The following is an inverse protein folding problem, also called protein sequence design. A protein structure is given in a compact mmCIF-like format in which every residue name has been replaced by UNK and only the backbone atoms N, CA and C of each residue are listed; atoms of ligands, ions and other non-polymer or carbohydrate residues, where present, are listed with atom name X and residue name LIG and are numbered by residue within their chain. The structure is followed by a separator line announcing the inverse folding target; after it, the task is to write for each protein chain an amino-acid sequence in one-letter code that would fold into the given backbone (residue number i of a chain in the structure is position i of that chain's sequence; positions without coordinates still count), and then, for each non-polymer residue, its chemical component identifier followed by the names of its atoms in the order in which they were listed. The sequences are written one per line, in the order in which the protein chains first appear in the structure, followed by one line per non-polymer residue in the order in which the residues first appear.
data_IF_035269726984
#
_entry.id   IF_035269726984
#
_cell.length_a   1.000
_cell.length_b   1.000
_cell.length_c   1.000
_cell.angle_alpha   90.00
_cell.angle_beta   90.00
_cell.angle_gamma   90.00
#
_symmetry.space_group_name_H-M   'P 1'
#
loop_
_entity.id
_entity.type
_entity.pdbx_description
1 polymer ?
#
# COMPACT_ATOMS: atom_id res chain seq x y z
N UNK A 1 -12.23 25.36 4.80
CA UNK A 1 -11.91 24.91 3.68
C UNK A 1 -12.33 23.30 3.55
N UNK A 2 -13.35 22.96 2.96
CA UNK A 2 -13.57 21.74 3.54
C UNK A 2 -12.89 20.38 2.38
N UNK A 3 -12.40 19.38 2.99
CA UNK A 3 -11.93 18.79 1.87
C UNK A 3 -12.26 18.03 1.35
N UNK A 4 -11.95 18.21 0.14
CA UNK A 4 -12.44 17.72 -1.16
C UNK A 4 -12.47 16.03 -1.06
N UNK A 5 -11.64 15.07 -0.28
CA UNK A 5 -11.11 14.15 -0.29
C UNK A 5 -12.68 13.34 0.41
N UNK A 6 -13.97 13.96 0.65
CA UNK A 6 -14.89 13.40 1.81
C UNK A 6 -15.88 13.44 1.04
N UNK A 7 -16.33 13.29 -0.19
CA UNK A 7 -17.69 12.93 -0.49
C UNK A 7 -16.72 11.26 -1.41
N UNK A 8 -18.20 10.21 -0.92
CA UNK A 8 -17.54 8.68 -0.99
C UNK A 8 -18.36 8.35 -2.37
N UNK A 9 -18.23 9.75 -3.61
CA UNK A 9 -18.74 9.15 -4.99
C UNK A 9 -17.71 10.55 -5.62
N UNK A 10 -16.47 11.78 -4.56
CA UNK A 10 -15.94 12.32 -5.58
C UNK A 10 -14.55 11.37 -6.49
N UNK A 11 -14.63 11.01 -7.57
CA UNK A 11 -13.37 10.81 -8.50
C UNK A 11 -12.49 11.89 -8.42
N UNK A 12 -11.67 12.27 -6.88
CA UNK A 12 -11.08 13.07 -6.97
C UNK A 12 -9.66 13.06 -7.60
N UNK A 13 -9.27 11.81 -8.25
CA UNK A 13 -8.22 11.53 -9.13
C UNK A 13 -8.61 10.98 -10.46
N UNK A 14 -9.68 11.80 -10.66
CA UNK A 14 -10.25 10.91 -12.13
C UNK A 14 -11.54 12.09 -12.66
N UNK A 15 -11.41 13.01 -13.42
CA UNK A 15 -11.95 14.36 -13.16
C UNK A 15 -13.02 13.98 -14.70
N UNK A 16 -12.66 13.29 -15.37
CA UNK A 16 -13.09 13.21 -17.06
C UNK A 16 -13.15 11.40 -17.58
N UNK A 17 -13.93 11.29 -18.44
CA UNK A 17 -13.33 9.88 -19.21
C UNK A 17 -12.30 9.58 -19.67
N UNK A 18 -11.40 11.10 -20.09
CA UNK A 18 -9.98 10.63 -20.63
C UNK A 18 -8.89 10.13 -19.25
N UNK A 19 -8.83 10.68 -18.16
CA UNK A 19 -8.37 10.10 -17.01
C UNK A 19 -9.11 8.36 -16.69
N UNK A 20 -9.88 7.97 -17.18
CA UNK A 20 -10.30 6.75 -17.01
C UNK A 20 -9.15 6.08 -18.13
N UNK A 21 -8.84 6.38 -19.20
CA UNK A 21 -8.02 5.83 -20.24
C UNK A 21 -6.38 5.83 -19.71
N UNK A 22 -5.83 6.99 -19.19
CA UNK A 22 -4.83 7.12 -18.33
C UNK A 22 -4.52 6.97 -16.80
N UNK A 23 -5.27 5.71 -16.09
CA UNK A 23 -5.12 5.65 -14.49
C UNK A 23 -3.66 5.95 -14.08
N UNK A 24 -3.38 7.12 -13.67
CA UNK A 24 -2.15 6.94 -13.20
C UNK A 24 -2.20 7.17 -11.67
N UNK A 25 -2.98 6.37 -11.35
CA UNK A 25 -3.33 6.09 -9.73
C UNK A 25 -4.36 4.98 -9.07
N UNK A 26 -3.64 4.86 -8.15
CA UNK A 26 -3.82 3.01 -7.39
C UNK A 26 -5.63 3.49 -7.02
N UNK A 27 -6.39 4.25 -7.24
CA UNK A 27 -7.99 4.51 -6.67
C UNK A 27 -9.22 5.29 -6.81
N UNK A 28 -9.45 5.23 -7.57
CA UNK A 28 -10.78 5.86 -8.14
C UNK A 28 -11.95 6.01 -7.64
N UNK A 29 -11.97 4.42 -7.05
CA UNK A 29 -13.68 4.30 -6.59
C UNK A 29 -13.99 4.89 -5.51
N UNK A 30 -13.39 5.84 -4.79
CA UNK A 30 -13.53 6.43 -3.69
C UNK A 30 -14.31 5.59 -2.19
N UNK A 31 -14.22 3.91 -2.61
CA UNK A 31 -14.80 3.39 -1.81
C UNK A 31 -13.77 2.73 -0.45
N UNK A 32 -12.53 2.76 -0.39
CA UNK A 32 -11.59 1.78 0.23
C UNK A 32 -12.06 2.65 1.99
N UNK A 33 -12.15 3.53 2.18
CA UNK A 33 -12.25 3.83 3.47
C UNK A 33 -13.50 4.00 3.63
N UNK A 34 -14.62 3.73 3.17
CA UNK A 34 -16.05 3.26 4.12
C UNK A 34 -16.21 1.78 3.77
N UNK A 35 -15.46 0.54 3.12
CA UNK A 35 -15.57 -0.01 2.98
C UNK A 35 -14.87 -0.58 4.39
N UNK A 36 -13.69 0.31 5.08
CA UNK A 36 -12.98 -0.33 6.15
C UNK A 36 -13.73 0.15 7.17
N UNK A 37 -14.44 1.45 7.25
CA UNK A 37 -15.08 1.69 8.24
C UNK A 37 -16.17 0.73 8.42
N UNK A 38 -16.85 -0.24 7.70
CA UNK A 38 -18.34 -1.08 8.05
C UNK A 38 -17.41 -2.33 8.41
N UNK A 39 -16.29 -2.63 9.09
CA UNK A 39 -16.22 -3.16 9.20
C UNK A 39 -14.77 -2.80 10.60
N UNK A 40 -14.53 -1.63 10.88
CA UNK A 40 -13.74 -1.55 11.85
C UNK A 40 -14.16 0.05 12.55
N UNK A 41 -13.52 0.33 13.05
CA UNK A 41 -13.54 1.89 13.75
C UNK A 41 -12.26 2.43 13.09
N UNK A 42 -12.44 3.07 12.12
CA UNK A 42 -11.89 4.12 11.27
C UNK A 42 -11.63 5.86 11.68
N UNK A 43 -10.34 6.35 12.05
CA UNK A 43 -9.89 7.82 11.94
C UNK A 43 -8.76 7.54 11.40
N UNK A 44 -8.66 9.13 11.01
CA UNK A 44 -8.18 9.59 9.67
C UNK A 44 -7.04 11.11 10.33
N UNK A 45 -6.17 10.78 10.79
CA UNK A 45 -5.39 12.26 11.27
C UNK A 45 -4.73 12.76 9.99
N UNK A 46 -4.88 13.91 9.57
CA UNK A 46 -4.59 14.94 8.41
C UNK A 46 -3.53 16.17 8.71
N UNK A 47 -2.75 16.44 8.27
CA UNK A 47 -2.30 17.66 8.26
C UNK A 47 -1.47 18.11 6.71
N UNK A 48 -2.09 19.24 6.60
CA UNK A 48 -1.43 19.77 5.25
C UNK A 48 -0.58 21.19 5.09
N UNK A 49 0.99 21.30 4.25
CA UNK A 49 1.62 22.24 4.78
C UNK A 49 1.10 23.45 4.77
N UNK A 50 0.78 23.87 4.58
CA UNK A 50 -0.44 25.68 4.77
C UNK A 50 -1.07 25.52 5.85
N UNK A 51 -1.25 24.08 6.87
CA UNK A 51 -2.17 24.20 7.82
C UNK A 51 -1.47 24.34 9.35
N UNK A 52 -1.66 25.09 10.14
CA UNK A 52 -0.77 25.20 11.33
C UNK A 52 -1.10 23.74 12.13
N UNK A 53 -2.57 23.45 11.87
CA UNK A 53 -3.23 22.32 12.78
C UNK A 53 -3.48 21.30 12.69
N UNK A 54 -3.30 20.14 12.61
CA UNK A 54 -3.97 18.86 12.33
C UNK A 54 -5.45 18.89 12.56
N UNK A 55 -6.19 17.65 11.93
CA UNK A 55 -7.63 17.49 11.75
C UNK A 55 -7.68 15.98 11.90
N UNK A 56 -8.92 15.67 12.75
CA UNK A 56 -9.13 14.21 13.17
C UNK A 56 -10.11 14.28 12.31
N UNK A 57 -10.21 13.17 11.92
CA UNK A 57 -11.87 12.94 11.28
C UNK A 57 -11.91 11.44 11.85
N UNK A 58 -13.36 11.35 11.92
CA UNK A 58 -14.02 9.67 12.71
C UNK A 58 -14.57 9.66 11.46
N UNK A 59 -14.64 8.26 10.55
CA UNK A 59 -15.30 7.80 9.47
C UNK A 59 -16.42 6.83 10.11
N UNK A 60 -17.72 7.14 10.10
CA UNK A 60 -18.73 6.40 10.25
C UNK A 60 -19.01 4.95 8.96
N UNK A 61 -20.12 4.32 9.95
CA UNK A 61 -20.04 2.95 9.27
C UNK A 61 -20.82 3.24 7.68
N UNK A 62 -21.46 4.30 7.12
CA UNK A 62 -22.15 4.21 6.39
C UNK A 62 -20.96 4.93 5.46
N UNK A 63 -19.52 5.50 5.81
CA UNK A 63 -18.72 5.81 5.14
C UNK A 63 -18.43 7.47 4.92
N UNK A 64 -19.29 8.13 5.51
CA UNK A 64 -19.72 9.56 5.66
C UNK A 64 -18.77 9.98 7.31
N UNK A 65 -18.44 11.26 7.18
CA UNK A 65 -17.67 11.37 8.39
C UNK A 65 -18.61 11.50 9.53
N UNK A 66 -18.17 11.18 10.25
CA UNK A 66 -18.65 11.46 12.13
C UNK A 66 -18.12 13.02 12.53
N UNK A 67 -17.79 12.82 13.63
CA UNK A 67 -16.66 13.72 14.26
C UNK A 67 -15.82 14.22 14.18
N UNK A 68 -15.54 15.79 14.17
CA UNK A 68 -14.00 16.25 13.37
C UNK A 68 -13.24 17.00 14.52
N UNK A 69 -12.37 16.72 15.18
CA UNK A 69 -11.87 17.26 16.04
C UNK A 69 -10.38 17.91 15.25
N UNK A 70 -9.78 19.22 15.94
CA UNK A 70 -7.82 19.64 15.30
C UNK A 70 -7.13 19.02 16.45
N UNK A 71 -6.34 18.46 16.19
CA UNK A 71 -5.54 17.77 16.57
C UNK A 71 -4.03 17.85 16.36
N UNK A 72 -2.97 18.43 17.15
CA UNK A 72 -1.05 18.18 16.90
C UNK A 72 -1.33 16.49 16.34
N UNK A 73 -0.65 16.96 15.21
CA UNK A 73 0.06 16.23 14.06
C UNK A 73 1.33 16.87 13.00
N UNK A 74 1.94 15.74 12.76
CA UNK A 74 3.30 16.19 11.76
C UNK A 74 2.63 16.39 10.08
N UNK A 75 2.83 16.72 9.34
CA UNK A 75 2.78 17.07 7.89
C UNK A 75 2.42 15.38 7.64
N UNK A 76 1.36 15.40 6.54
CA UNK A 76 0.72 13.79 6.21
C UNK A 76 -0.48 13.10 6.48
N UNK A 77 -0.94 11.70 6.23
CA UNK A 77 -1.89 11.69 6.67
C UNK A 77 -1.85 10.11 7.55
N UNK A 78 -2.00 10.39 8.65
CA UNK A 78 -2.35 9.18 9.65
C UNK A 78 -3.47 8.19 9.01
N UNK A 79 -3.96 7.08 8.82
CA UNK A 79 -5.21 6.25 8.99
C UNK A 79 -4.93 5.05 9.72
N UNK A 80 -5.94 4.79 10.91
CA UNK A 80 -6.27 4.42 12.25
C UNK A 80 -7.29 3.39 12.23
N UNK A 81 -7.10 2.18 11.86
CA UNK A 81 -8.20 1.19 11.95
C UNK A 81 -8.08 0.86 13.40
N UNK A 82 -9.06 0.75 13.85
CA UNK A 82 -9.01 -0.35 15.23
C UNK A 82 -10.29 -1.36 15.26
N UNK A 83 -10.53 -2.34 15.94
CA UNK A 83 -11.67 -3.45 16.23
C UNK A 83 -11.75 -3.94 14.93
N UNK A 84 -10.85 -4.21 14.16
CA UNK A 84 -11.00 -5.04 12.89
C UNK A 84 -11.84 -6.16 12.87
N UNK A 85 -12.85 -6.38 11.91
CA UNK A 85 -14.10 -7.29 11.77
C UNK A 85 -14.64 -7.41 12.93
N UNK A 86 -15.15 -6.36 14.25
CA UNK A 86 -15.76 -6.04 15.58
C UNK A 86 -17.46 -6.87 15.08
N UNK A 87 -17.70 -6.37 13.85
CA UNK A 87 -19.60 -6.48 13.41
C UNK A 87 -19.39 -8.13 13.01
N UNK A 88 -18.43 -8.96 12.68
CA UNK A 88 -18.11 -10.38 12.11
C UNK A 88 -17.36 -11.12 13.01
N UNK A 89 -18.51 -11.61 13.81
CA UNK A 89 -17.69 -12.95 14.71
C UNK A 89 -16.98 -13.90 14.22
N UNK A 90 -17.70 -14.23 13.05
CA UNK A 90 -16.58 -15.42 12.48
C UNK A 90 -15.21 -14.87 12.10
N UNK A 91 -15.27 -14.07 11.24
CA UNK A 91 -14.25 -14.08 10.76
C UNK A 91 -12.93 -12.73 11.75
N UNK A 92 -13.35 -12.64 12.62
CA UNK A 92 -12.79 -12.01 14.27
C UNK A 92 -12.27 -13.23 14.74
N UNK A 93 -12.88 -14.40 14.42
CA UNK A 93 -12.11 -15.44 15.25
C UNK A 93 -11.21 -15.96 14.31
N UNK A 94 -11.35 -16.04 13.23
CA UNK A 94 -10.29 -16.46 12.08
C UNK A 94 -8.86 -15.63 11.94
N UNK A 95 -9.04 -14.39 12.48
CA UNK A 95 -7.88 -13.44 12.57
C UNK A 95 -6.96 -13.73 13.31
N UNK A 96 -8.58 -13.97 15.05
CA UNK A 96 -7.40 -14.10 16.46
C UNK A 96 -6.77 -15.59 16.62
N UNK A 97 -6.56 -16.44 15.52
CA UNK A 97 -6.36 -17.44 15.43
C UNK A 97 -4.13 -17.43 14.87
N UNK A 98 -3.67 -17.44 16.19
CA UNK A 98 -2.15 -17.03 15.95
C UNK A 98 -1.13 -17.66 14.58
N UNK A 99 -2.26 -19.46 14.14
CA UNK A 99 -1.56 -19.40 12.76
C UNK A 99 -1.71 -18.32 11.78
N UNK A 100 -2.92 -18.05 11.68
CA UNK A 100 -3.79 -17.26 10.25
C UNK A 100 -3.44 -15.96 10.65
N UNK A 101 -3.00 -15.42 11.98
CA UNK A 101 -2.35 -13.90 12.06
C UNK A 101 -0.78 -14.30 11.42
N UNK A 102 -0.18 -15.00 11.23
CA UNK A 102 1.00 -15.29 10.65
C UNK A 102 0.76 -15.15 9.18
N UNK A 103 -0.12 -16.36 8.60
CA UNK A 103 -0.34 -15.93 7.53
C UNK A 103 -0.64 -15.03 6.85
N UNK A 104 -1.48 -14.44 7.38
CA UNK A 104 -1.86 -12.76 6.73
C UNK A 104 -0.87 -11.81 7.25
N UNK A 105 -0.04 -11.82 7.96
CA UNK A 105 1.10 -10.70 8.12
C UNK A 105 2.14 -11.25 7.04
N UNK A 106 2.12 -12.62 6.59
CA UNK A 106 3.13 -12.76 5.31
C UNK A 106 2.35 -11.80 4.06
N UNK A 107 1.28 -12.56 3.73
CA UNK A 107 0.57 -11.69 3.07
C UNK A 107 0.43 -9.98 2.86
N UNK A 108 0.95 -9.58 3.88
CA UNK A 108 0.79 -8.00 3.95
C UNK A 108 2.34 -7.58 3.80
N UNK A 109 3.78 -8.51 4.37
CA UNK A 109 5.04 -8.09 3.75
C UNK A 109 4.81 -8.74 2.45
N UNK A 110 4.27 -9.28 1.76
CA UNK A 110 4.38 -9.87 0.59
C UNK A 110 4.06 -8.57 -0.65
N UNK A 111 3.10 -8.24 0.03
CA UNK A 111 2.40 -7.00 -0.73
C UNK A 111 3.02 -5.97 -0.31
N UNK A 112 3.65 -5.31 0.68
CA UNK A 112 4.69 -3.92 0.48
C UNK A 112 5.92 -4.47 0.05
N UNK A 113 6.60 -5.72 0.19
CA UNK A 113 7.89 -5.82 -0.89
C UNK A 113 7.11 -6.02 -2.40
N UNK A 114 5.64 -5.88 -2.82
CA UNK A 114 5.82 -6.02 -4.19
C UNK A 114 5.77 -4.13 -4.34
N UNK A 115 4.79 -3.45 -3.30
CA UNK A 115 4.91 -2.07 -3.48
C UNK A 115 6.77 -1.62 -3.40
N UNK A 116 7.70 -1.73 -2.96
CA UNK A 116 8.71 -1.80 -2.77
C UNK A 116 9.63 -1.80 -3.92
N UNK A 117 9.15 -2.83 -4.26
CA UNK A 117 10.18 -2.99 -5.84
C UNK A 117 9.19 -2.03 -6.74
N UNK A 118 7.94 -1.80 -7.04
CA UNK A 118 7.39 -0.88 -7.72
C UNK A 118 7.94 0.48 -7.90
N UNK A 119 8.20 1.11 -6.05
CA UNK A 119 8.42 1.92 -6.18
C UNK A 119 9.94 2.35 -5.20
N UNK A 120 10.82 2.57 -6.24
CA UNK A 120 12.30 2.15 -5.25
C UNK A 120 12.36 3.95 -4.60
N UNK A 121 11.82 4.75 -4.23
CA UNK A 121 12.32 6.01 -4.31
C UNK A 121 11.75 6.26 -2.51
N UNK A 122 10.19 5.11 -2.31
CA UNK A 122 9.93 5.37 -1.17
C UNK A 122 10.96 4.27 -0.17
N UNK A 123 10.47 5.08 1.24
CA UNK A 123 10.79 4.48 2.31
C UNK A 123 9.55 3.70 3.10
N UNK A 124 9.96 2.30 3.38
CA UNK A 124 8.54 1.23 3.80
C UNK A 124 9.16 0.52 5.28
N UNK A 125 7.92 0.43 6.00
CA UNK A 125 8.81 0.35 7.36
C UNK A 125 7.28 -0.70 7.51
N UNK A 126 6.67 -2.38 7.73
CA UNK A 126 5.96 -3.02 8.55
C UNK A 126 6.32 -2.81 9.91
N UNK A 127 5.33 -2.94 11.13
CA UNK A 127 5.77 -3.22 12.16
C UNK A 127 4.56 -3.63 12.58
N UNK A 128 4.87 -5.35 13.29
CA UNK A 128 4.08 -6.09 14.17
C UNK A 128 4.00 -6.36 15.73
N UNK A 129 3.41 -5.65 16.70
CA UNK A 129 3.30 -5.40 17.94
C UNK A 129 5.21 -4.90 18.31
N UNK A 130 4.89 -3.71 18.01
CA UNK A 130 5.66 -3.08 18.03
C UNK A 130 7.51 -3.19 17.15
N UNK A 131 7.71 -4.35 16.42
CA UNK A 131 8.56 -5.01 16.35
C UNK A 131 8.61 -4.64 14.86
N UNK A 132 9.88 -4.36 14.47
CA UNK A 132 10.14 -4.17 12.82
C UNK A 132 9.83 -5.75 12.24
N UNK A 133 9.22 -5.94 10.95
CA UNK A 133 8.98 -7.30 10.77
C UNK A 133 9.77 -6.75 9.47
N UNK A 134 9.31 -6.04 8.36
CA UNK A 134 10.14 -5.76 7.45
C UNK A 134 10.38 -3.97 6.99
N UNK A 135 11.15 -3.81 6.42
CA UNK A 135 11.51 -2.11 5.84
C UNK A 135 12.55 -2.13 5.20
N UNK A 136 12.37 -1.71 3.87
CA UNK A 136 12.77 -0.90 2.97
C UNK A 136 13.17 0.64 2.87
N UNK A 137 14.89 1.12 2.64
CA UNK A 137 15.00 2.12 2.58
C UNK A 137 14.89 2.82 0.92
N UNK A 138 14.72 4.10 0.97
CA UNK A 138 14.51 4.90 -0.42
C UNK A 138 16.08 4.68 -0.75
N UNK A 139 16.10 4.09 -2.36
CA UNK A 139 16.93 3.67 -3.20
C UNK A 139 16.85 4.45 -4.82
N UNK A 140 17.81 4.63 -5.52
CA UNK A 140 17.76 5.15 -6.59
C UNK A 140 17.16 4.49 -7.92
N UNK A 141 17.60 3.05 -8.02
CA UNK A 141 16.91 2.52 -9.09
C UNK A 141 16.07 0.58 -8.73
N UNK A 142 15.57 0.38 -9.33
CA UNK A 142 14.94 -1.21 -9.17
C UNK A 142 15.61 -2.08 -9.28
N UNK A 143 16.78 -2.21 -9.32
CA UNK A 143 18.16 -3.24 -8.86
C UNK A 143 18.38 -3.33 -7.91
N UNK A 144 18.26 -2.42 -7.70
CA UNK A 144 18.89 -1.73 -6.35
C UNK A 144 17.76 -1.87 -4.78
N UNK A 145 16.52 -1.92 -5.60
CA UNK A 145 15.15 -2.04 -4.86
C UNK A 145 15.11 -3.84 -4.66
N UNK A 146 15.54 -4.10 -5.80
CA UNK A 146 15.27 -6.11 -5.78
C UNK A 146 16.42 -6.59 -4.71
N UNK A 147 17.45 -5.80 -4.76
CA UNK A 147 18.93 -6.00 -3.61
C UNK A 147 18.45 -6.11 -2.30
N UNK A 148 17.45 -5.11 -2.23
CA UNK A 148 16.93 -4.31 -0.54
C UNK A 148 15.86 -5.38 0.01
N UNK A 149 15.08 -5.57 -1.55
CA UNK A 149 14.18 -6.58 -0.75
C UNK A 149 14.10 -8.08 -0.76
N UNK A 150 15.48 -8.59 -1.47
CA UNK A 150 15.14 -9.89 -1.67
C UNK A 150 17.00 -10.30 -1.28
N UNK A 151 17.86 -9.78 -1.05
CA UNK A 151 19.29 -9.77 -0.67
C UNK A 151 19.75 -9.57 -2.29
N UNK A 152 21.55 -9.35 -1.63
CA UNK A 152 22.43 -9.59 -2.78
C UNK A 152 22.34 -10.79 -3.41
N UNK A 153 22.33 -11.91 -2.58
CA UNK A 153 22.53 -13.55 -2.91
C UNK A 153 21.91 -14.01 -4.73
N UNK A 154 20.55 -13.31 -4.17
CA UNK A 154 19.01 -13.73 -5.19
C UNK A 154 19.48 -12.98 -5.97
N UNK A 155 19.83 -11.67 -6.33
CA UNK A 155 20.04 -10.55 -7.33
C UNK A 155 21.35 -11.32 -8.03
N UNK A 156 22.20 -11.57 -7.53
CA UNK A 156 23.48 -12.33 -8.18
C UNK A 156 23.07 -13.61 -9.41
N UNK A 157 22.12 -14.20 -8.94
CA UNK A 157 21.54 -15.80 -9.74
C UNK A 157 19.98 -14.74 -10.66
N UNK A 158 20.25 -13.60 -10.32
CA UNK A 158 19.43 -12.76 -11.70
C UNK A 158 20.05 -12.16 -13.28
N UNK A 159 19.27 -12.63 -14.02
CA UNK A 159 19.42 -11.64 -15.49
C UNK A 159 18.33 -10.91 -15.50
N UNK A 160 19.02 -9.90 -16.16
CA UNK A 160 18.01 -8.64 -16.93
C UNK A 160 17.49 -8.83 -18.51
N UNK A 161 15.82 -8.95 -17.80
CA UNK A 161 15.24 -8.81 -19.78
C UNK A 161 14.91 -7.52 -19.94
N UNK A 162 15.53 -7.04 -21.02
CA UNK A 162 14.91 -5.82 -21.28
C UNK A 162 14.11 -6.01 -22.57
N UNK A 163 12.98 -5.51 -22.99
CA UNK A 163 12.54 -5.47 -24.24
C UNK A 163 11.81 -4.53 -24.55
N UNK A 164 12.19 -4.21 -25.90
CA UNK A 164 11.16 -2.51 -26.38
C UNK A 164 10.81 -2.85 -27.91
N UNK A 165 9.24 -3.17 -27.87
CA UNK A 165 8.54 -3.41 -28.98
C UNK A 165 8.98 -2.25 -29.81
N UNK A 166 9.73 -2.18 -31.27
CA UNK A 166 9.77 -0.97 -31.94
C UNK A 166 8.77 -1.25 -33.18
N UNK A 167 7.94 -2.04 -32.95
CA UNK A 167 6.59 -1.91 -33.84
C UNK A 167 5.04 -0.97 -32.84
N UNK A 168 5.31 0.08 -33.11
CA UNK A 168 3.93 1.17 -32.43
C UNK A 168 3.21 0.60 -31.26
N UNK A 169 3.62 -0.51 -30.68
CA UNK A 169 2.92 -0.61 -29.48
C UNK A 169 3.13 -0.17 -28.16
N UNK A 170 4.07 0.49 -28.03
CA UNK A 170 4.89 1.28 -26.72
C UNK A 170 4.79 0.48 -25.60
N UNK A 171 5.34 -1.16 -25.87
CA UNK A 171 5.22 -1.57 -24.83
C UNK A 171 7.04 -1.95 -24.67
N UNK A 172 7.08 -1.17 -23.22
CA UNK A 172 8.39 -1.67 -22.40
C UNK A 172 8.30 -2.75 -21.82
N UNK A 173 9.26 -3.72 -21.35
CA UNK A 173 9.13 -4.86 -20.51
C UNK A 173 10.67 -4.77 -19.83
N UNK A 174 10.83 -4.66 -18.70
CA UNK A 174 11.77 -4.70 -17.98
C UNK A 174 11.46 -5.48 -16.62
N UNK A 175 12.30 -6.68 -16.62
CA UNK A 175 12.20 -7.55 -15.72
C UNK A 175 13.49 -8.54 -15.23
N UNK A 176 13.60 -9.00 -14.01
CA UNK A 176 14.63 -10.02 -13.59
C UNK A 176 14.26 -10.91 -12.97
N UNK A 177 14.62 -12.23 -14.06
CA UNK A 177 14.16 -13.12 -14.18
C UNK A 177 15.95 -14.13 -13.62
N UNK A 178 15.69 -15.61 -12.45
CA UNK A 178 16.87 -16.46 -12.60
C UNK A 178 17.62 -16.90 -14.00
N UNK A 179 18.75 -16.54 -14.07
CA UNK A 179 19.23 -17.01 -15.41
C UNK A 179 19.09 -18.59 -15.39
N UNK A 180 19.10 -18.71 -16.63
CA UNK A 180 19.21 -19.93 -17.43
C UNK A 180 20.10 -21.21 -16.06
N UNK A 181 19.66 -22.08 -15.69
CA UNK A 181 20.34 -23.33 -14.63
C UNK A 181 20.66 -22.58 -13.69
N UNK A 182 19.93 -21.93 -12.81
CA UNK A 182 19.28 -21.52 -11.64
C UNK A 182 18.04 -22.30 -11.14
N UNK A 183 18.10 -22.39 -10.12
CA UNK A 183 16.81 -23.43 -9.16
C UNK A 183 15.21 -22.00 -9.29
N UNK A 184 14.22 -21.92 -9.64
CA UNK A 184 13.41 -20.80 -9.89
C UNK A 184 12.70 -20.37 -8.35
N UNK A 185 13.02 -22.10 -7.71
CA UNK A 185 12.28 -21.92 -6.47
C UNK A 185 12.90 -20.88 -5.14
N UNK A 186 14.16 -20.75 -5.47
CA UNK A 186 14.99 -19.82 -4.52
C UNK A 186 13.93 -18.73 -3.99
N UNK A 187 12.79 -17.84 -5.14
CA UNK A 187 11.79 -17.24 -4.88
C UNK A 187 10.81 -17.33 -3.73
N UNK A 188 10.80 -18.65 -3.30
CA UNK A 188 9.29 -19.28 -2.67
C UNK A 188 10.01 -19.25 -0.79
N UNK A 189 11.89 -18.81 -0.73
CA UNK A 189 12.48 -19.39 1.06
C UNK A 189 12.52 -17.98 0.83
N UNK A 190 11.79 -16.81 1.75
CA UNK A 190 11.33 -16.50 3.07
C UNK A 190 10.53 -15.91 3.72
#
# INVERSE_FOLDING_TARGET
MHPSWLNPTTLQKISSDNDLKSLQTYGFRGEALGSLSTVSNVSVLTKTDSEEVGMLYTIERNGKIGATLPKSAATGTTIIATNLFKNLPVRKQFSSNSKKCKDELKRVEDLMMAYGLVHPTLRIILRHNKAVVWQKSKVADQRTALSSVFGTSLLAQMGVIEFHDEADSGIHVLGYLPRPGYDWRLLDVQ
#
